data_IF_217293956773
#
_entry.id   IF_217293956773
#
_cell.length_a   1.000
_cell.length_b   1.000
_cell.length_c   1.000
_cell.angle_alpha   90.00
_cell.angle_beta   90.00
_cell.angle_gamma   90.00
#
_symmetry.space_group_name_H-M   'P 1'
#
loop_
_entity.id
_entity.type
_entity.pdbx_description
1 polymer ?
#
# COMPACT_ATOMS: atom_id res chain seq x y z
N UNK A 1 -13.37 -23.54 -31.86
CA UNK A 1 -12.72 -24.29 -31.34
C UNK A 1 -11.46 -23.65 -30.61
N UNK A 2 -10.97 -23.87 -29.32
CA UNK A 2 -10.19 -22.89 -28.80
C UNK A 2 -8.39 -23.72 -29.24
N UNK A 3 -7.73 -22.54 -29.75
CA UNK A 3 -6.47 -23.68 -30.44
C UNK A 3 -5.44 -22.83 -29.50
N UNK A 4 -4.64 -23.99 -29.28
CA UNK A 4 -3.33 -23.74 -27.93
C UNK A 4 -2.28 -22.72 -28.49
N UNK A 5 -2.26 -22.26 -29.81
CA UNK A 5 -1.53 -21.14 -30.10
C UNK A 5 -2.38 -19.76 -29.17
N UNK A 6 -3.69 -19.50 -29.59
CA UNK A 6 -4.86 -19.00 -28.89
C UNK A 6 -4.50 -19.00 -27.74
N UNK A 7 -4.27 -19.96 -26.56
CA UNK A 7 -4.33 -19.95 -25.52
C UNK A 7 -2.81 -19.10 -24.79
N UNK A 8 -1.91 -19.95 -25.40
CA UNK A 8 -0.61 -19.19 -25.36
C UNK A 8 -0.34 -17.97 -25.25
N UNK A 9 -0.88 -17.12 -26.80
CA UNK A 9 -1.19 -15.48 -26.11
C UNK A 9 -1.51 -15.19 -25.54
N UNK A 10 -2.71 -16.02 -25.26
CA UNK A 10 -3.81 -14.85 -23.98
C UNK A 10 -3.02 -15.29 -22.56
N UNK A 11 -2.44 -16.33 -21.91
CA UNK A 11 -2.18 -16.03 -20.92
C UNK A 11 -0.83 -15.51 -21.21
N UNK A 12 0.31 -15.21 -21.94
CA UNK A 12 1.29 -14.35 -21.71
C UNK A 12 1.10 -13.28 -21.18
N UNK A 13 -0.20 -12.54 -21.65
CA UNK A 13 -0.36 -11.43 -21.34
C UNK A 13 -1.27 -11.45 -19.64
N UNK A 14 -1.14 -12.40 -18.92
CA UNK A 14 -1.66 -12.44 -17.59
C UNK A 14 -0.44 -12.46 -16.70
N UNK A 15 -0.96 -11.98 -15.67
CA UNK A 15 -0.32 -11.53 -14.35
C UNK A 15 0.61 -13.54 -13.95
N UNK A 16 1.34 -12.99 -13.15
CA UNK A 16 1.75 -14.39 -12.43
C UNK A 16 0.69 -14.88 -11.84
N UNK A 17 0.05 -14.11 -10.97
CA UNK A 17 -1.11 -14.03 -9.96
C UNK A 17 -2.14 -14.94 -10.73
N UNK A 18 -2.88 -14.09 -11.84
CA UNK A 18 -3.97 -15.01 -12.75
C UNK A 18 -3.26 -15.93 -13.28
N UNK A 19 -2.33 -16.74 -13.78
CA UNK A 19 -2.26 -17.65 -14.05
C UNK A 19 -2.02 -19.00 -12.71
N UNK A 20 -1.54 -18.73 -11.86
CA UNK A 20 -1.47 -19.32 -10.75
C UNK A 20 -2.80 -19.56 -10.25
N UNK A 21 -3.84 -18.22 -10.56
CA UNK A 21 -5.41 -18.92 -10.15
C UNK A 21 -5.79 -20.37 -11.20
N UNK A 22 -5.62 -20.18 -12.46
CA UNK A 22 -5.78 -21.32 -13.07
C UNK A 22 -5.26 -22.63 -12.79
N UNK A 23 -4.57 -22.80 -11.87
CA UNK A 23 -3.61 -23.75 -11.43
C UNK A 23 -4.30 -24.05 -10.41
N UNK A 24 -4.86 -23.78 -9.78
CA UNK A 24 -5.88 -23.98 -8.22
C UNK A 24 -7.33 -24.48 -8.88
N UNK A 25 -8.09 -23.76 -9.44
CA UNK A 25 -9.32 -24.22 -10.32
C UNK A 25 -8.67 -25.27 -11.36
N UNK A 26 -8.04 -25.82 -11.54
CA UNK A 26 -7.95 -26.55 -12.64
C UNK A 26 -9.26 -27.49 -13.42
N UNK A 27 -9.83 -27.91 -12.25
CA UNK A 27 -10.92 -28.43 -12.59
C UNK A 27 -12.09 -27.73 -13.95
N UNK A 28 -11.95 -26.44 -13.81
CA UNK A 28 -12.76 -25.51 -14.59
C UNK A 28 -11.94 -25.19 -15.91
N UNK A 29 -11.07 -26.03 -16.22
CA UNK A 29 -9.70 -25.71 -17.45
C UNK A 29 -9.77 -27.01 -18.18
N UNK A 30 -9.32 -26.72 -19.68
CA UNK A 30 -8.96 -27.56 -20.50
C UNK A 30 -7.54 -28.44 -19.98
N UNK A 31 -6.97 -29.47 -19.74
CA UNK A 31 -5.92 -30.40 -19.63
C UNK A 31 -4.58 -29.54 -20.42
N UNK A 32 -4.79 -29.25 -21.59
CA UNK A 32 -4.22 -28.24 -22.67
C UNK A 32 -3.56 -27.20 -21.88
N UNK A 33 -5.07 -25.99 -21.22
CA UNK A 33 -4.88 -24.68 -20.51
C UNK A 33 -3.59 -24.68 -19.61
N UNK A 34 -3.59 -25.88 -18.73
CA UNK A 34 -3.21 -26.30 -17.27
C UNK A 34 -1.67 -26.49 -17.79
N UNK A 35 -1.75 -26.96 -18.77
CA UNK A 35 0.10 -27.69 -19.71
C UNK A 35 0.31 -26.08 -19.69
N UNK A 36 -0.09 -25.08 -20.93
CA UNK A 36 0.58 -24.28 -21.05
C UNK A 36 0.68 -23.26 -20.00
N UNK A 37 0.00 -23.13 -18.89
CA UNK A 37 -0.03 -22.04 -17.78
C UNK A 37 0.95 -22.56 -17.02
N UNK A 38 1.73 -23.65 -16.60
CA UNK A 38 2.30 -24.84 -16.26
C UNK A 38 3.86 -24.20 -16.80
N UNK A 39 3.84 -24.31 -18.08
CA UNK A 39 5.53 -23.89 -18.80
C UNK A 39 5.46 -22.57 -18.68
N UNK A 40 4.29 -21.34 -19.08
CA UNK A 40 4.55 -19.90 -18.62
C UNK A 40 4.89 -19.76 -17.63
N UNK A 41 4.46 -20.23 -16.53
CA UNK A 41 5.13 -20.31 -15.00
C UNK A 41 6.66 -20.91 -15.37
N UNK A 42 7.07 -21.78 -15.43
CA UNK A 42 8.12 -22.41 -15.07
C UNK A 42 9.36 -21.33 -16.04
N UNK A 43 8.77 -20.70 -17.54
CA UNK A 43 9.57 -19.73 -17.86
C UNK A 43 9.72 -18.58 -17.28
N UNK A 44 9.07 -18.15 -16.58
CA UNK A 44 9.11 -17.24 -15.41
C UNK A 44 9.68 -17.70 -14.44
N UNK A 45 10.31 -18.67 -14.34
CA UNK A 45 11.42 -19.01 -12.97
C UNK A 45 10.52 -19.41 -11.91
N UNK A 46 9.58 -19.57 -11.78
CA UNK A 46 8.91 -20.39 -10.73
C UNK A 46 9.52 -21.63 -10.41
N UNK A 47 9.69 -22.32 -9.86
CA UNK A 47 10.02 -23.85 -9.20
C UNK A 47 8.80 -24.53 -9.60
N UNK A 48 9.32 -25.81 -10.01
CA UNK A 48 8.16 -27.25 -10.20
C UNK A 48 7.91 -27.14 -8.40
N UNK A 49 8.98 -27.03 -7.63
CA UNK A 49 8.32 -27.27 -6.22
C UNK A 49 7.32 -26.23 -5.35
N UNK A 50 7.16 -24.78 -6.06
CA UNK A 50 6.32 -23.98 -6.20
C UNK A 50 4.53 -24.45 -6.60
N UNK A 51 5.13 -24.80 -7.45
CA UNK A 51 3.72 -25.27 -8.25
C UNK A 51 3.23 -26.39 -8.21
N UNK A 52 3.61 -27.33 -7.07
CA UNK A 52 3.12 -28.52 -6.40
C UNK A 52 1.94 -27.61 -5.42
N UNK A 53 2.14 -26.86 -4.80
CA UNK A 53 1.34 -26.29 -3.89
C UNK A 53 1.36 -24.60 -4.26
N UNK A 54 -0.04 -25.14 -5.56
CA UNK A 54 -0.47 -23.86 -6.16
C UNK A 54 -1.10 -22.51 -5.26
N UNK A 55 -1.49 -22.93 -3.79
CA UNK A 55 -2.13 -22.22 -3.07
C UNK A 55 -0.99 -20.96 -2.44
N UNK A 56 0.34 -21.77 -2.22
CA UNK A 56 1.46 -21.07 -1.92
C UNK A 56 2.08 -19.66 -2.89
N UNK A 57 2.45 -20.18 -4.03
CA UNK A 57 2.65 -19.64 -5.20
C UNK A 57 1.58 -18.14 -5.27
N UNK A 58 0.66 -18.27 -5.31
CA UNK A 58 -0.81 -17.20 -4.93
C UNK A 58 0.05 -16.17 -3.84
N UNK A 59 0.08 -16.51 -2.51
CA UNK A 59 0.54 -15.86 -1.73
C UNK A 59 1.89 -15.60 -1.88
N UNK A 60 3.03 -15.68 -2.50
CA UNK A 60 4.07 -15.07 -2.81
C UNK A 60 3.76 -14.34 -3.85
N UNK A 61 3.45 -14.43 -5.07
CA UNK A 61 2.99 -13.49 -6.06
C UNK A 61 2.16 -12.18 -5.32
N UNK A 62 1.33 -12.50 -4.76
CA UNK A 62 0.50 -11.12 -3.84
C UNK A 62 1.25 -10.59 -3.09
N UNK A 63 2.69 -11.38 -2.32
CA UNK A 63 3.05 -10.72 -1.05
C UNK A 63 4.21 -9.67 -1.85
N UNK A 64 5.03 -9.89 -3.36
CA UNK A 64 6.00 -9.27 -3.57
C UNK A 64 5.12 -7.98 -4.08
N UNK A 65 3.97 -8.15 -5.09
CA UNK A 65 3.97 -6.94 -5.33
C UNK A 65 3.44 -5.83 -4.33
N UNK A 66 2.78 -6.38 -3.68
CA UNK A 66 1.88 -5.69 -2.30
C UNK A 66 3.23 -5.42 -1.03
N UNK A 67 4.11 -6.10 -1.32
CA UNK A 67 4.88 -5.73 -0.16
C UNK A 67 5.44 -4.07 -1.00
N UNK A 68 5.75 -4.09 -1.84
CA UNK A 68 6.18 -2.61 -2.52
C UNK A 68 5.34 -1.72 -2.52
N UNK A 69 3.54 -1.07 -2.76
CA UNK A 69 2.91 -0.83 -2.80
C UNK A 69 2.22 -0.47 -1.60
N UNK A 70 2.88 -1.29 -0.51
CA UNK A 70 2.24 -0.95 1.15
C UNK A 70 3.33 -0.49 2.19
N UNK A 71 4.92 -0.47 1.42
CA UNK A 71 5.86 0.42 2.53
C UNK A 71 6.42 1.44 1.37
N UNK A 72 5.66 1.93 0.37
CA UNK A 72 5.94 3.75 -0.16
C UNK A 72 5.45 4.34 0.89
N UNK A 73 6.37 5.12 1.30
CA UNK A 73 6.66 6.41 2.29
C UNK A 73 5.89 7.31 1.27
N UNK A 74 5.04 8.12 2.01
CA UNK A 74 4.59 9.60 1.60
C UNK A 74 5.45 10.95 0.94
N UNK A 75 5.29 11.36 -0.36
CA UNK A 75 6.38 11.94 -0.86
C UNK A 75 6.46 13.16 0.58
N UNK A 76 7.84 14.10 0.71
CA UNK A 76 7.65 14.82 1.80
C UNK A 76 6.68 16.68 0.93
N UNK A 77 6.19 16.61 -0.08
CA UNK A 77 5.68 17.65 -0.49
C UNK A 77 3.96 17.26 0.16
N UNK A 78 3.83 16.02 0.11
CA UNK A 78 2.11 15.62 0.17
C UNK A 78 2.28 16.07 1.66
N UNK A 79 2.94 15.51 2.52
CA UNK A 79 3.32 15.46 4.15
C UNK A 79 3.44 16.70 4.59
N UNK A 80 4.00 17.63 3.73
CA UNK A 80 4.19 19.51 3.81
C UNK A 80 1.99 19.90 3.64
N UNK A 81 1.63 19.01 2.55
CA UNK A 81 0.18 19.50 2.11
C UNK A 81 -0.86 19.37 2.91
N UNK A 82 -0.59 17.76 3.68
CA UNK A 82 -1.31 17.55 4.62
C UNK A 82 -0.95 17.83 5.80
N UNK A 83 -0.52 18.75 6.30
CA UNK A 83 -0.37 19.29 7.49
C UNK A 83 -0.55 20.55 7.51
N UNK A 84 -0.33 21.36 6.33
CA UNK A 84 -1.00 22.82 6.09
C UNK A 84 -2.58 22.72 5.73
N UNK A 85 -2.93 21.79 4.98
CA UNK A 85 -4.24 21.80 4.61
C UNK A 85 -4.72 20.63 5.85
N UNK A 86 -5.58 21.40 6.90
CA UNK A 86 -5.83 20.31 7.80
C UNK A 86 -7.48 19.83 7.20
N UNK A 87 -7.52 19.08 6.42
CA UNK A 87 -8.81 18.50 5.62
C UNK A 87 -9.54 18.18 6.88
N UNK A 88 -11.11 18.69 6.60
CA UNK A 88 -11.89 17.60 8.05
C UNK A 88 -12.05 16.30 7.16
N UNK A 89 -12.40 15.25 8.32
CA UNK A 89 -12.18 14.25 7.86
C UNK A 89 -12.94 13.66 6.75
N UNK A 90 -14.71 14.62 6.52
CA UNK A 90 -15.24 14.35 5.03
C UNK A 90 -14.52 14.30 3.97
N UNK A 91 -13.80 15.57 3.69
CA UNK A 91 -13.33 16.06 2.53
C UNK A 91 -12.34 15.01 2.69
N UNK A 92 -11.46 14.73 3.32
CA UNK A 92 -10.56 13.71 3.33
C UNK A 92 -10.52 12.51 2.69
N UNK A 93 -11.86 11.36 2.54
CA UNK A 93 -12.62 10.05 2.52
C UNK A 93 -12.45 10.66 0.99
N UNK A 94 -13.06 11.86 0.50
CA UNK A 94 -13.12 11.98 -1.46
C UNK A 94 -11.94 12.22 -1.75
N UNK A 95 -10.46 13.07 -0.98
CA UNK A 95 -9.59 12.51 -1.77
C UNK A 95 -8.48 11.90 -1.56
N UNK A 96 -8.77 10.98 -0.57
CA UNK A 96 -8.00 9.54 -0.04
C UNK A 96 -8.86 8.36 -1.16
N UNK A 97 -9.86 8.75 -1.62
CA UNK A 97 -10.34 7.42 -2.94
C UNK A 97 -9.78 7.73 -4.01
N UNK A 98 -9.13 9.24 -3.89
CA UNK A 98 -8.61 9.30 -5.66
C UNK A 98 -7.34 9.04 -5.60
N UNK A 99 -6.45 9.21 -4.15
CA UNK A 99 -5.22 8.82 -4.20
C UNK A 99 -4.52 7.49 -3.93
N UNK A 100 -5.70 7.19 -3.03
CA UNK A 100 -5.23 5.93 -2.20
C UNK A 100 -5.95 5.03 -3.19
N UNK A 101 -5.48 4.37 -4.33
CA UNK A 101 -5.69 3.08 -5.29
C UNK A 101 -5.79 2.20 -4.08
N UNK A 102 -6.61 0.99 -3.78
CA UNK A 102 -6.93 -0.05 -2.82
C UNK A 102 -5.23 -0.92 -3.00
N UNK A 103 -4.97 -0.54 -1.44
CA UNK A 103 -3.23 -1.34 -1.31
C UNK A 103 -2.26 -0.10 -0.95
N UNK A 104 -3.05 1.45 -0.34
CA UNK A 104 -1.10 2.12 0.25
C UNK A 104 -2.01 2.57 1.69
N UNK A 105 -1.81 1.75 2.44
CA UNK A 105 -2.48 1.79 4.08
C UNK A 105 -1.09 2.89 4.56
N UNK A 106 -0.16 2.89 4.15
CA UNK A 106 0.97 3.23 4.83
C UNK A 106 0.24 4.87 4.47
N UNK A 107 0.57 5.34 3.70
CA UNK A 107 0.15 6.72 2.84
C UNK A 107 -1.21 7.15 3.75
N UNK A 108 -1.99 6.56 3.63
CA UNK A 108 -2.99 6.85 4.32
C UNK A 108 -3.20 7.31 6.05
N UNK A 109 -2.29 6.75 6.30
CA UNK A 109 -2.10 6.34 8.34
C UNK A 109 -1.21 7.16 7.82
N UNK A 110 -0.22 8.04 7.39
CA UNK A 110 0.72 9.23 7.01
C UNK A 110 -0.16 10.30 6.81
N UNK A 111 -0.70 10.16 6.11
CA UNK A 111 -1.35 11.65 5.74
C UNK A 111 -2.47 11.79 6.74
N UNK A 112 -3.13 11.14 8.16
CA UNK A 112 -3.93 11.13 8.45
C UNK A 112 -3.19 11.95 9.90
N UNK A 113 -2.14 10.78 10.19
CA UNK A 113 -0.79 11.48 11.27
C UNK A 113 -0.55 13.00 10.76
N UNK A 114 -0.35 13.28 9.76
CA UNK A 114 0.05 14.76 9.43
C UNK A 114 -0.96 15.68 9.54
N UNK A 115 -2.09 15.94 8.88
CA UNK A 115 -3.38 16.24 9.12
C UNK A 115 -3.96 16.71 11.02
N UNK A 116 -3.93 15.42 11.41
CA UNK A 116 -3.98 15.88 13.01
C UNK A 116 -2.82 16.34 13.60
N UNK A 117 -1.51 15.96 13.21
CA UNK A 117 -0.88 16.73 14.03
C UNK A 117 -0.88 18.49 13.28
N UNK A 118 -0.90 18.35 12.33
CA UNK A 118 -1.31 19.82 11.65
C UNK A 118 -2.32 20.85 12.03
N UNK A 119 -3.07 20.02 12.44
CA UNK A 119 -4.27 20.77 13.26
C UNK A 119 -4.29 21.09 15.04
N UNK A 120 -3.33 20.01 15.23
CA UNK A 120 -3.10 20.83 16.68
C UNK A 120 -1.89 21.55 16.77
N UNK A 121 -0.49 21.49 15.85
CA UNK A 121 0.16 22.05 16.09
C UNK A 121 -0.24 23.58 15.48
N UNK A 122 -1.39 23.87 14.59
CA UNK A 122 -1.44 24.90 14.75
C UNK A 122 -2.57 25.73 15.74
N UNK A 123 -3.27 25.03 16.21
CA UNK A 123 -3.99 25.65 17.33
C UNK A 123 -3.05 25.84 18.74
N UNK A 124 -1.93 25.34 18.61
CA UNK A 124 -1.08 25.57 19.77
C UNK A 124 -0.24 27.23 19.57
N UNK A 125 -0.29 27.10 17.98
CA UNK A 125 0.45 28.33 17.72
C UNK A 125 -0.18 29.04 17.80
N UNK A 126 -1.52 29.42 17.33
CA UNK A 126 -2.58 30.64 17.15
C UNK A 126 -2.25 31.45 18.88
N UNK A 127 -2.29 29.97 19.95
CA UNK A 127 -2.39 30.52 21.63
C UNK A 127 -1.28 30.93 21.60
N UNK A 128 0.10 30.75 20.92
CA UNK A 128 1.10 31.22 21.02
C UNK A 128 1.24 32.45 20.49
N UNK A 129 0.89 32.82 19.42
CA UNK A 129 1.03 34.08 18.96
C UNK A 129 0.27 34.99 19.33
N UNK A 130 -0.97 34.31 20.19
CA UNK A 130 -1.90 35.50 20.91
C UNK A 130 -1.12 36.15 22.08
N UNK A 131 -0.53 35.12 23.40
CA UNK A 131 0.25 35.24 23.90
C UNK A 131 1.48 36.03 23.74
N UNK A 132 2.29 35.64 23.07
CA UNK A 132 3.70 36.32 22.13
C UNK A 132 3.66 36.96 21.27
N UNK A 133 3.04 37.45 20.55
CA UNK A 133 3.02 38.32 19.52
C UNK A 133 2.82 37.23 17.96
N UNK A 134 2.17 37.82 17.24
CA UNK A 134 2.28 37.12 16.05
C UNK A 134 3.23 36.76 14.98
N UNK A 135 4.14 37.61 14.84
CA UNK A 135 5.85 36.88 14.72
C UNK A 135 6.22 35.79 15.28
N UNK A 136 6.01 35.35 16.50
CA UNK A 136 6.26 34.26 17.21
C UNK A 136 5.14 32.76 16.67
N UNK A 137 4.30 33.15 16.06
CA UNK A 137 2.82 32.12 15.10
C UNK A 137 4.10 31.24 14.47
N UNK A 138 4.81 31.90 12.96
CA UNK A 138 4.83 31.46 12.48
C UNK A 138 6.24 30.66 12.80
N UNK A 139 7.18 30.58 13.41
CA UNK A 139 8.03 30.30 13.86
C UNK A 139 7.65 28.96 14.68
N UNK A 140 6.75 29.05 16.16
CA UNK A 140 6.34 28.38 16.77
C UNK A 140 5.21 26.73 15.85
N UNK A 141 4.85 27.34 14.70
CA UNK A 141 4.02 26.36 13.62
C UNK A 141 5.01 25.64 12.79
N UNK A 142 6.05 26.49 12.74
CA UNK A 142 7.14 25.73 11.84
C UNK A 142 7.74 24.65 12.03
N UNK A 143 8.26 25.05 13.54
CA UNK A 143 9.19 24.65 14.37
C UNK A 143 8.48 23.10 14.81
N UNK A 144 7.03 23.26 15.25
CA UNK A 144 6.54 21.97 15.22
C UNK A 144 6.45 20.73 13.87
N UNK A 145 6.30 21.42 12.74
CA UNK A 145 6.52 21.01 11.85
C UNK A 145 7.20 19.94 11.57
N UNK A 146 8.74 20.66 11.84
CA UNK A 146 9.97 19.96 11.89
C UNK A 146 10.23 18.53 13.03
N UNK A 147 9.29 19.22 14.52
CA UNK A 147 9.24 17.96 15.14
C UNK A 147 8.57 16.82 15.19
N UNK A 148 7.34 17.53 14.38
CA UNK A 148 6.81 16.04 14.09
C UNK A 148 6.94 15.33 12.40
N UNK A 149 7.82 15.72 11.76
CA UNK A 149 8.54 15.60 10.98
C UNK A 149 9.88 14.42 11.38
N UNK A 150 10.81 14.93 11.99
CA UNK A 150 11.70 14.23 12.91
C UNK A 150 10.96 12.96 13.89
N UNK A 151 10.01 12.73 14.38
CA UNK A 151 9.52 12.15 15.12
C UNK A 151 8.54 10.79 13.83
N UNK A 152 8.06 11.42 12.83
CA UNK A 152 7.45 10.37 12.13
C UNK A 152 8.50 9.72 11.47
N UNK A 153 10.06 10.10 10.94
CA UNK A 153 10.99 9.43 9.85
C UNK A 153 11.80 8.52 11.47
N UNK A 154 11.70 8.88 12.36
CA UNK A 154 12.57 8.32 13.45
C UNK A 154 11.73 7.05 14.00
N UNK A 155 10.23 7.17 14.60
CA UNK A 155 9.72 6.44 15.15
C UNK A 155 8.68 6.03 14.57
N UNK A 156 7.50 6.78 13.88
CA UNK A 156 6.03 6.45 13.47
C UNK A 156 6.34 5.41 12.37
N UNK A 157 7.10 5.84 10.81
CA UNK A 157 7.16 5.23 9.90
C UNK A 157 7.84 3.53 10.44
N UNK A 158 8.63 3.79 11.40
CA UNK A 158 9.52 2.69 11.68
C UNK A 158 8.56 1.45 12.60
N UNK A 159 7.60 1.90 13.16
CA UNK A 159 6.26 1.45 14.31
C UNK A 159 5.10 1.14 13.25
N UNK A 160 5.12 1.53 12.10
CA UNK A 160 4.03 1.15 11.10
C UNK A 160 4.71 0.58 10.38
N UNK A 161 5.52 0.15 9.93
CA UNK A 161 6.30 -0.42 8.72
C UNK A 161 6.19 -1.93 9.84
N UNK A 162 6.65 -1.78 11.10
CA UNK A 162 7.01 -3.03 11.42
C UNK A 162 5.03 -3.58 12.13
N UNK A 163 3.88 -3.24 12.14
CA UNK A 163 3.05 -3.56 12.62
C UNK A 163 2.28 -4.15 11.45
N UNK A 164 2.60 -3.66 10.05
CA UNK A 164 2.07 -3.87 9.05
C UNK A 164 2.68 -5.48 8.22
N UNK A 165 4.17 -5.49 8.68
CA UNK A 165 5.03 -6.77 8.71
C UNK A 165 4.40 -7.64 9.35
N UNK A 166 3.96 -7.48 10.77
CA UNK A 166 3.21 -8.49 11.36
C UNK A 166 1.43 -9.04 11.26
N UNK A 167 1.25 -8.02 10.40
CA UNK A 167 -0.54 -8.27 9.64
C UNK A 167 -0.46 -9.30 8.85
N UNK A 168 0.60 -8.45 7.67
CA UNK A 168 0.93 -9.82 6.67
C UNK A 168 1.14 -10.87 7.10
N UNK A 169 1.94 -11.36 7.83
CA UNK A 169 2.76 -12.67 8.26
C UNK A 169 1.42 -13.42 9.22
N UNK A 170 0.29 -12.65 9.56
CA UNK A 170 -0.69 -13.22 10.13
C UNK A 170 -1.68 -13.96 9.12
N UNK A 171 -1.26 -13.11 8.21
CA UNK A 171 -2.80 -13.74 6.69
C UNK A 171 -4.00 -12.21 6.98
N UNK A 172 -3.63 -11.75 8.25
CA UNK A 172 -5.04 -10.70 8.46
C UNK A 172 -4.66 -9.42 7.60
N UNK A 173 -4.80 -9.03 6.62
CA UNK A 173 -5.16 -7.94 5.50
C UNK A 173 -6.43 -7.51 6.13
N UNK A 174 -6.23 -5.89 6.56
CA UNK A 174 -7.46 -5.19 6.87
C UNK A 174 -8.74 -5.35 6.22
N UNK A 175 -8.32 -5.89 4.75
CA UNK A 175 -9.70 -6.09 4.00
C UNK A 175 -9.67 -7.61 3.51
N UNK A 176 -10.81 -7.80 4.07
CA UNK A 176 -11.07 -9.63 3.99
C UNK A 176 -11.05 -9.71 2.85
N UNK A 177 -9.80 -10.78 1.88
CA UNK A 177 -9.65 -11.71 0.96
C UNK A 177 -10.93 -12.36 0.68
N UNK A 178 -11.99 -11.87 0.06
CA UNK A 178 -12.76 -12.80 -0.64
C UNK A 178 -12.31 -13.08 -2.10
#
# INVERSE_FOLDING_TARGET
MVTEESLRKRYQKYTSSALATILVNKSDYTDIAVMIVREELLSRGVREVELANPKGVKRQAIDRDTRKYYLTDLMLWHKLLFYVIWLPNGIRSMLMDAIVRPGFILRSQQANYYSVTGATSLMLAICLGYYYGADKFFYAWAGAFVLVLLFDIGCNCKRLMRNLKKMSAKGEFPWGVA
#
